data_IF_393887557555
#
_entry.id   IF_393887557555
#
_cell.length_a   1.000
_cell.length_b   1.000
_cell.length_c   1.000
_cell.angle_alpha   90.00
_cell.angle_beta   90.00
_cell.angle_gamma   90.00
#
_symmetry.space_group_name_H-M   'P 1'
#
loop_
_entity.id
_entity.type
_entity.pdbx_description
1 polymer ?
#
# COMPACT_ATOMS: atom_id res chain seq x y z
N UNK A 1 -1.69 23.71 11.67
CA UNK A 1 -1.85 22.86 12.98
C UNK A 1 -0.41 22.05 12.33
N UNK A 2 1.03 22.21 13.02
CA UNK A 2 1.88 21.49 13.12
C UNK A 2 1.73 19.82 13.28
N UNK A 3 1.91 19.07 12.63
CA UNK A 3 1.90 17.89 12.83
C UNK A 3 0.90 17.08 14.06
N UNK A 4 0.37 15.93 13.38
CA UNK A 4 0.10 14.95 14.91
C UNK A 4 0.24 13.76 14.64
N UNK A 5 -0.37 12.78 15.52
CA UNK A 5 0.08 11.15 15.38
C UNK A 5 -1.69 10.68 15.94
N UNK A 6 -1.98 9.64 15.26
CA UNK A 6 -3.15 8.68 15.57
C UNK A 6 -2.74 7.24 15.23
N UNK A 7 -3.43 6.18 15.74
CA UNK A 7 -3.72 4.72 16.04
C UNK A 7 -4.50 4.00 14.94
N UNK A 8 -4.65 3.66 14.04
CA UNK A 8 -5.02 2.80 13.40
C UNK A 8 -5.22 1.26 14.16
N UNK A 9 -7.01 1.27 14.44
CA UNK A 9 -7.38 -0.23 15.34
C UNK A 9 -7.69 -1.11 14.51
N UNK A 10 -7.28 -2.28 14.38
CA UNK A 10 -8.13 -3.14 13.61
C UNK A 10 -9.63 -3.25 13.54
N UNK A 11 -10.19 -3.79 13.06
CA UNK A 11 -11.57 -3.95 13.27
C UNK A 11 -12.18 -5.37 12.52
N UNK A 12 -11.23 -6.31 13.08
CA UNK A 12 -11.25 -7.78 12.62
C UNK A 12 -12.07 -8.70 13.85
N UNK A 13 -13.56 -8.10 13.70
CA UNK A 13 -14.73 -8.74 13.96
C UNK A 13 -15.13 -9.68 12.43
N UNK A 14 -15.47 -11.22 12.93
CA UNK A 14 -16.17 -11.60 12.33
C UNK A 14 -17.52 -11.49 12.28
N UNK A 15 -18.68 -11.38 11.38
CA UNK A 15 -18.22 -11.24 9.80
C UNK A 15 -17.76 -10.18 9.02
N UNK A 16 -17.71 -8.87 10.05
CA UNK A 16 -17.09 -7.58 9.48
C UNK A 16 -16.16 -7.67 8.76
N UNK A 17 -16.50 -6.69 7.62
CA UNK A 17 -15.05 -6.65 6.78
C UNK A 17 -13.47 -6.47 6.92
N UNK A 18 -12.49 -7.00 7.18
CA UNK A 18 -11.24 -6.69 7.40
C UNK A 18 -10.70 -5.07 7.15
N UNK A 19 -10.03 -4.62 7.89
CA UNK A 19 -9.76 -3.08 7.64
C UNK A 19 -8.97 -2.25 9.41
N UNK A 20 -9.25 -1.32 8.98
CA UNK A 20 -8.91 -0.51 10.16
C UNK A 20 -10.15 0.90 10.58
N UNK A 21 -9.72 1.11 11.95
CA UNK A 21 -10.81 2.70 12.17
C UNK A 21 -10.03 3.42 12.81
N UNK A 22 -9.99 4.77 13.10
CA UNK A 22 -9.27 5.75 13.55
C UNK A 22 -10.04 6.99 13.89
N UNK A 23 -9.82 7.79 14.60
CA UNK A 23 -10.31 9.21 14.40
C UNK A 23 -8.67 9.44 14.57
N UNK A 24 -8.71 10.42 12.78
CA UNK A 24 -7.48 11.19 12.55
C UNK A 24 -6.95 12.44 13.08
N UNK A 25 -6.55 12.83 14.40
CA UNK A 25 -6.46 13.84 14.53
C UNK A 25 -7.37 15.19 14.24
N UNK A 26 -7.34 16.48 13.79
CA UNK A 26 -8.59 17.02 13.52
C UNK A 26 -9.38 16.47 12.44
N UNK A 27 -8.95 15.61 11.49
CA UNK A 27 -10.10 15.31 10.45
C UNK A 27 -11.39 14.58 10.99
N UNK A 28 -10.84 13.50 12.14
CA UNK A 28 -12.04 13.20 12.82
C UNK A 28 -12.23 11.59 12.19
N UNK A 29 -13.30 10.65 12.78
CA UNK A 29 -13.64 9.44 12.25
C UNK A 29 -13.13 9.21 10.64
N UNK A 30 -12.43 7.80 10.29
CA UNK A 30 -12.14 7.42 9.50
C UNK A 30 -12.37 5.37 9.58
N UNK A 31 -13.10 5.02 8.29
CA UNK A 31 -12.71 3.15 8.13
C UNK A 31 -12.16 3.43 6.67
N UNK A 32 -11.05 2.16 7.15
CA UNK A 32 -10.64 1.64 5.80
C UNK A 32 -10.64 0.14 5.77
N UNK A 33 -11.79 -0.09 4.73
CA UNK A 33 -12.04 -1.65 4.95
C UNK A 33 -11.48 -2.33 3.52
N UNK A 34 -11.55 -3.43 3.41
CA UNK A 34 -11.09 -4.56 2.52
C UNK A 34 -12.50 -5.05 2.55
N UNK A 35 -13.50 -5.26 1.82
CA UNK A 35 -14.62 -6.12 1.38
C UNK A 35 -14.24 -7.74 1.45
N UNK A 36 -14.56 -8.48 2.05
CA UNK A 36 -14.33 -9.71 1.71
C UNK A 36 -15.53 -10.12 0.57
N UNK A 37 -14.99 -11.12 -0.23
CA UNK A 37 -16.20 -11.48 -1.17
C UNK A 37 -16.66 -12.70 -0.49
N UNK A 38 -17.89 -12.89 -1.38
CA UNK A 38 -18.63 -14.23 -0.90
C UNK A 38 -17.61 -15.53 -0.68
N UNK A 39 -18.38 -16.44 0.20
CA UNK A 39 -17.81 -17.70 0.10
C UNK A 39 -17.82 -18.09 -1.43
N UNK A 40 -16.38 -18.74 -1.97
CA UNK A 40 -16.49 -19.36 -3.21
C UNK A 40 -16.73 -18.60 -4.64
N UNK A 41 -16.76 -17.39 -4.05
CA UNK A 41 -16.61 -16.17 -5.45
C UNK A 41 -15.18 -15.99 -5.41
N UNK A 42 -14.60 -15.07 -6.26
CA UNK A 42 -13.38 -14.51 -6.30
C UNK A 42 -13.02 -13.22 -5.59
N UNK A 43 -11.91 -13.28 -4.55
CA UNK A 43 -11.68 -12.20 -4.14
C UNK A 43 -11.88 -10.59 -4.63
N UNK A 44 -12.81 -10.13 -3.91
CA UNK A 44 -12.66 -8.41 -4.22
C UNK A 44 -11.36 -7.93 -3.43
N UNK A 45 -10.86 -7.67 -4.93
CA UNK A 45 -9.46 -6.30 -5.18
C UNK A 45 -10.00 -4.95 -4.67
N UNK A 46 -10.51 -4.81 -3.58
CA UNK A 46 -10.57 -3.33 -3.58
C UNK A 46 -10.33 -3.13 -1.76
N UNK A 47 -10.36 -1.82 -2.04
CA UNK A 47 -10.08 -0.90 -0.20
C UNK A 47 -10.95 0.39 -1.06
N UNK A 48 -11.41 0.32 0.61
CA UNK A 48 -12.86 1.46 0.52
C UNK A 48 -12.11 2.46 1.70
N UNK A 49 -12.56 3.84 1.48
CA UNK A 49 -12.49 4.20 2.65
C UNK A 49 -13.11 5.14 3.13
N UNK A 50 -13.81 5.61 3.76
CA UNK A 50 -14.53 7.00 4.02
C UNK A 50 -14.90 7.40 5.57
N UNK A 51 -15.55 8.69 5.61
CA UNK A 51 -15.32 8.98 7.25
C UNK A 51 -16.54 10.39 7.13
N UNK A 52 -17.22 11.02 7.65
CA UNK A 52 -17.84 12.27 7.48
C UNK A 52 -16.74 13.37 6.86
N UNK A 53 -15.87 13.27 7.19
CA UNK A 53 -14.97 14.45 6.98
C UNK A 53 -13.86 13.94 5.50
N UNK A 54 -13.68 12.96 5.32
CA UNK A 54 -13.01 12.22 4.72
C UNK A 54 -13.83 12.17 3.28
N UNK A 55 -12.69 12.31 1.86
CA UNK A 55 -13.38 12.11 0.50
C UNK A 55 -13.35 10.37 0.55
N UNK A 56 -14.80 10.26 -0.15
CA UNK A 56 -14.70 8.67 -0.19
C UNK A 56 -13.69 7.88 -1.12
N UNK A 57 -12.86 7.19 -0.55
CA UNK A 57 -11.56 6.61 -2.07
C UNK A 57 -11.82 5.11 -1.90
N UNK A 58 -11.51 4.87 -3.12
CA UNK A 58 -11.14 3.18 -3.51
C UNK A 58 -10.09 3.16 -3.98
N UNK A 59 -9.43 2.00 -3.76
CA UNK A 59 -8.29 1.26 -4.65
C UNK A 59 -8.78 0.01 -5.07
N UNK A 60 -9.00 -0.03 -6.03
CA UNK A 60 -9.49 -1.65 -7.40
C UNK A 60 -8.02 -2.29 -7.99
N UNK A 61 -8.19 -3.66 -7.78
CA UNK A 61 -7.25 -4.44 -8.54
C UNK A 61 -6.18 -4.61 -8.50
N UNK A 62 -5.11 -5.05 -9.08
CA UNK A 62 -4.04 -5.44 -9.14
C UNK A 62 -3.64 -7.24 -9.05
N UNK A 63 -2.46 -7.16 -8.89
CA UNK A 63 -2.17 -8.93 -8.86
C UNK A 63 -2.78 -9.63 -7.61
N UNK A 64 -3.02 -10.88 -8.04
CA UNK A 64 -3.11 -12.37 -6.84
C UNK A 64 -4.25 -11.67 -5.91
N UNK A 65 -4.32 -12.53 -4.63
CA UNK A 65 -5.57 -12.34 -3.65
C UNK A 65 -5.48 -10.97 -2.79
N UNK A 66 -4.97 -10.29 -2.45
CA UNK A 66 -4.89 -9.07 -2.18
C UNK A 66 -4.79 -7.83 -3.65
N UNK A 67 -5.85 -6.61 -2.96
CA UNK A 67 -5.17 -5.86 -4.29
C UNK A 67 -4.12 -5.03 -3.84
N UNK A 68 -3.63 -4.68 -5.16
CA UNK A 68 -1.87 -3.83 -5.15
C UNK A 68 -1.67 -3.07 -6.01
N UNK A 69 -0.39 -2.58 -5.93
CA UNK A 69 -0.26 -1.62 -7.13
C UNK A 69 0.16 -1.63 -8.39
N UNK A 70 0.35 -3.26 -8.60
CA UNK A 70 0.64 -3.68 -10.06
C UNK A 70 -0.84 -3.55 -10.30
N UNK A 71 -0.63 -3.21 -11.59
CA UNK A 71 -2.11 -2.98 -12.09
C UNK A 71 -3.65 -2.70 -11.35
N UNK A 72 -3.25 -2.01 -10.20
CA UNK A 72 -4.64 -1.52 -9.46
C UNK A 72 -4.92 0.10 -9.66
N UNK A 73 -5.61 0.69 -9.66
CA UNK A 73 -5.94 2.02 -9.58
C UNK A 73 -6.76 2.61 -8.59
N UNK A 74 -6.30 3.91 -8.62
CA UNK A 74 -7.14 4.66 -7.45
C UNK A 74 -7.55 5.50 -7.76
N UNK A 75 -8.79 5.55 -6.96
CA UNK A 75 -10.24 7.01 -7.00
C UNK A 75 -10.24 7.23 -5.64
N UNK A 76 -10.44 8.87 -5.76
CA UNK A 76 -10.94 9.44 -4.16
C UNK A 76 -12.02 10.31 -5.24
N UNK A 77 -12.68 10.75 -4.42
CA UNK A 77 -14.39 11.26 -4.88
C UNK A 77 -14.51 11.23 -6.08
N UNK A 78 -14.28 9.76 -6.45
CA UNK A 78 -14.82 9.20 -8.02
C UNK A 78 -13.56 9.76 -8.79
N UNK A 79 -12.65 10.16 -9.01
CA UNK A 79 -11.38 11.27 -9.47
C UNK A 79 -10.61 10.17 -9.65
N UNK A 80 -10.13 9.70 -10.91
CA UNK A 80 -8.64 8.68 -10.82
C UNK A 80 -7.70 9.57 -10.38
N UNK A 81 -6.63 9.09 -9.49
CA UNK A 81 -5.41 9.07 -9.37
C UNK A 81 -4.39 8.30 -10.18
N UNK A 82 -3.28 9.80 -10.92
CA UNK A 82 -2.64 9.09 -11.75
C UNK A 82 -1.20 8.33 -11.08
N UNK A 83 -0.94 7.10 -11.32
CA UNK A 83 -0.04 6.39 -10.53
C UNK A 83 1.07 5.85 -11.48
N UNK A 84 2.37 5.88 -11.36
CA UNK A 84 2.86 5.61 -11.74
C UNK A 84 4.54 4.91 -11.17
N UNK A 85 4.45 3.30 -11.30
CA UNK A 85 5.58 2.69 -10.75
C UNK A 85 6.90 2.99 -10.87
N UNK A 86 8.17 3.74 -10.38
CA UNK A 86 9.02 3.93 -10.15
C UNK A 86 10.22 2.87 -9.85
N UNK A 87 11.20 2.39 -10.50
CA UNK A 87 12.04 1.53 -10.07
C UNK A 87 12.99 1.96 -10.71
N UNK A 88 14.23 2.68 -9.82
CA UNK A 88 15.38 2.91 -9.74
C UNK A 88 16.13 1.76 -9.59
N UNK A 89 16.17 0.84 -10.12
CA UNK A 89 17.51 -0.06 -10.40
C UNK A 89 17.30 -1.18 -9.57
N UNK A 90 18.28 -1.79 -9.19
CA UNK A 90 18.19 -3.63 -8.25
C UNK A 90 18.66 -2.95 -7.34
N UNK A 91 18.70 -1.91 -6.07
CA UNK A 91 19.29 -1.87 -4.81
C UNK A 91 18.06 -2.17 -4.21
N UNK A 92 18.16 -2.30 -2.95
CA UNK A 92 17.08 -2.21 -1.79
C UNK A 92 16.85 -0.59 -1.62
N UNK A 93 15.12 -0.44 -1.57
CA UNK A 93 14.86 0.96 -1.52
C UNK A 93 14.83 1.60 -2.39
N UNK A 94 15.32 1.21 -3.58
CA UNK A 94 14.99 2.09 -4.77
C UNK A 94 13.59 2.13 -5.62
N UNK A 95 12.27 1.35 -4.95
CA UNK A 95 11.43 1.58 -5.28
C UNK A 95 10.06 2.59 -5.08
N UNK A 96 9.58 3.79 -5.48
CA UNK A 96 8.68 4.28 -5.01
C UNK A 96 7.15 4.35 -6.02
N UNK A 97 6.12 4.78 -5.66
CA UNK A 97 4.92 4.91 -6.29
C UNK A 97 5.06 6.28 -6.79
N UNK A 98 4.95 6.67 -7.32
CA UNK A 98 4.59 8.49 -7.26
C UNK A 98 3.52 8.37 -8.02
N UNK A 99 2.73 9.61 -7.19
CA UNK A 99 1.27 9.77 -7.63
C UNK A 99 0.87 11.35 -8.25
N UNK A 100 -0.03 11.44 -9.02
CA UNK A 100 -0.51 12.90 -9.10
C UNK A 100 -1.65 12.73 -9.11
N UNK A 101 -2.77 14.09 -8.49
CA UNK A 101 -3.72 14.06 -7.90
C UNK A 101 -4.33 15.66 -7.74
N UNK A 102 -5.60 15.87 -8.60
CA UNK A 102 -5.68 17.62 -8.98
C UNK A 102 -4.36 18.49 -8.61
N UNK A 103 -3.52 18.12 -9.20
CA UNK A 103 -1.94 19.34 -9.49
C UNK A 103 -1.02 19.05 -8.17
N UNK A 104 -1.42 18.03 -7.54
CA UNK A 104 -0.32 17.84 -6.40
C UNK A 104 0.44 16.42 -7.23
N UNK A 105 1.68 16.70 -7.08
CA UNK A 105 2.71 15.60 -6.63
C UNK A 105 2.80 14.76 -5.08
N UNK A 106 3.01 13.39 -5.74
CA UNK A 106 3.32 12.74 -4.08
C UNK A 106 4.01 11.60 -4.51
N UNK A 107 4.83 11.03 -3.34
CA UNK A 107 5.72 10.28 -3.52
C UNK A 107 5.09 9.02 -1.81
N UNK A 108 5.12 8.01 -2.87
CA UNK A 108 4.91 6.89 -1.62
C UNK A 108 6.08 5.94 -1.56
N UNK A 109 6.63 5.17 -0.75
CA UNK A 109 7.56 4.63 -0.55
C UNK A 109 7.17 3.38 0.53
N UNK A 110 7.33 1.83 0.73
CA UNK A 110 7.16 0.51 1.58
C UNK A 110 8.81 0.28 1.53
N UNK A 111 9.07 0.20 2.58
CA UNK A 111 10.46 -0.80 3.31
C UNK A 111 9.90 -1.67 3.87
N UNK A 112 9.75 -3.17 2.98
CA UNK A 112 9.23 -4.25 3.23
C UNK A 112 10.06 -5.31 4.23
N UNK A 113 11.62 -4.47 4.83
CA UNK A 113 11.33 -5.40 5.83
C UNK A 113 11.20 -4.75 7.67
N UNK A 114 10.78 -3.71 7.50
CA UNK A 114 10.23 -2.51 8.75
C UNK A 114 8.91 -2.75 8.71
N UNK A 115 7.74 -2.71 7.47
CA UNK A 115 6.53 -2.30 7.26
C UNK A 115 6.37 -1.00 7.69
N UNK A 116 7.26 0.01 7.53
CA UNK A 116 7.15 1.22 7.90
C UNK A 116 6.98 1.49 6.20
N UNK A 117 5.70 2.38 6.22
CA UNK A 117 5.40 3.63 5.03
C UNK A 117 5.38 4.53 4.86
N UNK A 118 5.42 5.39 3.89
CA UNK A 118 5.91 6.42 3.75
C UNK A 118 4.97 7.42 2.45
N UNK A 119 3.81 8.50 2.99
CA UNK A 119 3.96 9.03 1.62
C UNK A 119 4.12 11.08 1.86
N UNK A 120 5.09 11.36 0.74
CA UNK A 120 5.13 12.49 0.89
C UNK A 120 4.66 13.40 0.55
N UNK A 121 4.15 14.88 0.01
CA UNK A 121 3.89 15.96 -0.78
C UNK A 121 4.23 17.15 -0.08
N UNK A 122 5.24 18.10 -1.36
CA UNK A 122 5.78 18.93 -0.37
C UNK A 122 6.49 18.53 1.08
N UNK A 123 5.77 19.59 2.04
CA UNK A 123 6.31 19.82 3.20
C UNK A 123 5.81 18.87 4.43
N UNK A 124 4.84 18.00 3.79
CA UNK A 124 4.16 17.03 4.26
C UNK A 124 4.41 15.60 4.14
N UNK A 125 4.47 14.82 5.20
CA UNK A 125 5.07 13.50 5.30
C UNK A 125 3.99 12.53 6.53
N UNK A 126 3.21 11.97 5.88
CA UNK A 126 2.47 10.81 6.28
C UNK A 126 3.30 9.66 6.65
N UNK A 127 4.16 8.42 7.75
CA UNK A 127 4.50 8.10 8.21
C UNK A 127 3.65 6.51 9.03
N UNK A 128 3.25 5.67 8.38
CA UNK A 128 2.67 4.58 9.11
C UNK A 128 3.26 3.25 9.11
N UNK A 129 3.40 3.12 10.75
CA UNK A 129 4.43 2.15 11.32
C UNK A 129 3.17 1.02 12.18
N UNK A 130 3.87 -0.21 10.82
CA UNK A 130 3.53 -0.95 11.68
C UNK A 130 4.38 -1.75 12.76
N UNK A 131 3.90 -2.02 13.70
CA UNK A 131 4.57 -2.31 15.67
C UNK A 131 4.93 -4.23 14.97
N UNK A 132 5.71 -5.03 15.37
CA UNK A 132 6.24 -6.25 15.16
C UNK A 132 5.08 -7.16 15.52
N UNK A 133 4.49 -8.10 14.54
CA UNK A 133 3.50 -9.13 15.21
C UNK A 133 3.89 -9.87 16.21
N UNK A 134 3.37 -10.10 17.30
CA UNK A 134 3.38 -11.10 18.18
C UNK A 134 2.34 -12.05 18.06
N UNK A 135 3.06 -13.57 18.22
CA UNK A 135 1.88 -14.16 17.73
C UNK A 135 0.98 -14.52 19.00
N UNK A 136 -0.64 -14.32 18.67
CA UNK A 136 -1.41 -14.70 19.50
C UNK A 136 -2.51 -13.45 19.31
N UNK A 137 -1.42 -12.15 19.75
CA UNK A 137 -2.39 -10.52 19.49
C UNK A 137 -2.74 -10.56 17.80
N UNK A 138 -4.08 -10.42 17.46
CA UNK A 138 -4.72 -10.23 16.01
C UNK A 138 -4.46 -9.09 15.51
N UNK A 139 -4.65 -8.62 14.28
CA UNK A 139 -3.79 -8.02 13.84
C UNK A 139 -3.67 -6.80 14.33
N UNK A 140 -1.86 -6.40 14.17
CA UNK A 140 -1.68 -5.44 15.09
C UNK A 140 -2.17 -4.21 14.69
N UNK A 141 -2.30 -3.02 15.50
CA UNK A 141 -2.41 -1.66 15.39
C UNK A 141 -1.45 -1.26 14.59
N UNK A 142 -2.12 -0.11 14.31
CA UNK A 142 -0.52 0.66 12.97
C UNK A 142 -0.86 1.98 14.08
N UNK A 143 0.53 3.00 14.19
CA UNK A 143 0.95 3.90 14.45
C UNK A 143 1.01 5.20 13.11
N UNK A 144 0.44 6.05 13.19
CA UNK A 144 0.78 7.04 12.00
C UNK A 144 1.08 8.45 12.73
N UNK A 145 1.75 9.07 11.81
CA UNK A 145 2.91 10.13 11.98
C UNK A 145 2.53 11.06 10.61
N UNK A 146 1.68 12.46 11.51
CA UNK A 146 2.08 13.32 10.53
C UNK A 146 2.91 14.64 10.29
N UNK A 147 3.55 14.78 9.94
CA UNK A 147 4.16 15.99 9.76
C UNK A 147 3.79 17.19 8.50
N UNK A 148 4.01 18.22 9.22
CA UNK A 148 3.41 19.04 8.00
C UNK A 148 1.88 19.33 7.93
N UNK A 149 1.89 20.33 7.16
CA UNK A 149 0.22 20.87 7.12
C UNK A 149 -0.66 20.14 6.42
N UNK A 150 -0.84 18.90 6.82
CA UNK A 150 -1.43 17.70 6.00
C UNK A 150 -2.75 17.89 5.71
N UNK A 151 -3.39 17.72 4.22
CA UNK A 151 -4.42 17.87 3.52
C UNK A 151 -5.80 16.33 3.97
N UNK A 152 -6.56 16.17 4.38
CA UNK A 152 -7.55 15.45 4.37
C UNK A 152 -7.16 14.62 2.97
N UNK A 153 -6.93 14.75 1.68
CA UNK A 153 -6.81 14.08 0.74
C UNK A 153 -5.27 13.65 1.19
N UNK A 154 -4.37 13.70 1.74
CA UNK A 154 -3.31 13.35 1.88
C UNK A 154 -3.00 12.41 2.90
N UNK A 155 -4.01 12.54 3.82
CA UNK A 155 -4.24 11.19 4.42
C UNK A 155 -5.38 10.07 3.71
N UNK A 156 -6.19 10.33 3.26
CA UNK A 156 -7.14 9.57 2.18
C UNK A 156 -6.26 8.52 1.08
N UNK A 157 -5.71 9.12 0.81
CA UNK A 157 -4.30 8.50 -0.11
C UNK A 157 -3.73 7.21 0.76
N UNK A 158 -2.90 8.04 1.64
CA UNK A 158 -1.51 7.02 2.67
C UNK A 158 -2.52 5.97 3.51
N UNK A 159 -3.74 6.31 3.57
CA UNK A 159 -4.88 5.50 4.18
C UNK A 159 -5.49 4.22 3.40
N UNK A 160 -5.57 4.60 2.64
CA UNK A 160 -6.15 3.69 1.27
C UNK A 160 -4.80 2.80 1.24
N UNK A 161 -3.30 3.24 0.76
CA UNK A 161 -2.44 2.35 0.47
C UNK A 161 -1.96 1.86 1.15
N UNK A 162 -2.30 1.74 2.75
CA UNK A 162 -1.66 0.98 3.87
C UNK A 162 -2.59 -0.40 3.37
N UNK A 163 -3.52 -0.56 3.34
CA UNK A 163 -4.25 -1.87 2.94
C UNK A 163 -4.40 -2.63 1.98
N UNK A 164 -3.08 -1.92 1.08
CA UNK A 164 -3.23 -2.19 -0.49
C UNK A 164 -1.41 -3.03 -0.29
N UNK A 165 -1.11 -4.16 -1.10
CA UNK A 165 -0.69 -5.06 -1.39
C UNK A 165 0.89 -3.92 -2.11
N UNK A 166 1.77 -3.39 -1.64
CA UNK A 166 3.17 -2.53 -1.87
C UNK A 166 4.65 -3.85 -2.22
N UNK A 167 4.01 -5.20 -2.31
CA UNK A 167 5.12 -5.99 -2.61
C UNK A 167 6.02 -5.63 -3.81
N UNK A 168 5.88 -5.07 -4.65
CA UNK A 168 6.19 -4.71 -5.86
C UNK A 168 7.09 -3.26 -5.84
N UNK A 169 6.90 -2.62 -4.43
CA UNK A 169 7.94 -1.83 -4.29
C UNK A 169 9.14 -2.39 -3.62
N UNK A 170 9.00 -3.78 -2.95
CA UNK A 170 10.21 -4.20 -2.64
C UNK A 170 10.98 -5.27 -3.19
N UNK A 171 11.95 -5.63 -2.62
CA UNK A 171 13.02 -6.15 -3.44
C UNK A 171 12.69 -7.47 -3.29
N UNK A 172 12.24 -8.55 -2.66
CA UNK A 172 11.27 -9.76 -2.34
C UNK A 172 10.47 -9.65 -2.95
N UNK A 173 9.55 -8.78 -3.42
CA UNK A 173 8.28 -8.93 -4.71
C UNK A 173 8.91 -8.94 -5.92
N UNK A 174 9.92 -8.23 -6.14
CA UNK A 174 10.23 -8.63 -7.29
C UNK A 174 11.05 -9.88 -7.75
N UNK A 175 11.63 -10.63 -6.59
CA UNK A 175 12.13 -11.96 -6.89
C UNK A 175 11.00 -13.23 -7.29
N UNK A 176 10.22 -13.06 -6.24
CA UNK A 176 9.04 -13.95 -6.50
C UNK A 176 8.15 -13.67 -8.12
N UNK A 177 8.25 -12.39 -8.98
CA UNK A 177 7.64 -12.17 -9.92
C UNK A 177 8.22 -12.35 -11.18
N UNK A 178 9.63 -12.99 -10.90
CA UNK A 178 10.26 -13.46 -12.17
C UNK A 178 9.72 -14.89 -12.67
N UNK A 179 8.98 -15.08 -13.89
CA UNK A 179 8.84 -16.54 -13.93
C UNK A 179 9.97 -17.33 -14.19
N UNK A 180 9.69 -18.17 -13.89
CA UNK A 180 11.21 -19.38 -13.63
C UNK A 180 11.52 -20.36 -14.77
N UNK A 181 11.53 -19.18 -16.00
CA UNK A 181 12.08 -19.50 -17.21
C UNK A 181 13.33 -18.78 -17.40
N UNK A 182 13.65 -18.29 -16.30
CA UNK A 182 15.25 -17.29 -16.42
C UNK A 182 15.88 -17.55 -15.12
N UNK A 183 15.94 -18.63 -14.58
CA UNK A 183 16.83 -19.09 -13.66
C UNK A 183 17.46 -20.40 -14.17
N UNK A 184 16.26 -20.85 -15.28
CA UNK A 184 16.96 -22.44 -15.77
C UNK A 184 17.60 -22.48 -16.93
N UNK A 185 17.96 -20.99 -17.69
CA UNK A 185 18.41 -20.94 -19.18
C UNK A 185 19.53 -20.78 -19.03
N UNK A 186 20.48 -21.80 -18.41
CA UNK A 186 21.80 -22.10 -17.92
C UNK A 186 22.64 -22.87 -18.32
N UNK A 187 22.25 -23.82 -19.00
CA UNK A 187 23.34 -25.09 -19.49
C UNK A 187 22.83 -25.78 -20.81
N UNK A 188 23.96 -25.07 -21.52
CA UNK A 188 24.77 -25.59 -22.64
C UNK A 188 26.03 -24.60 -23.36
N UNK A 189 26.67 -25.13 -22.95
CA UNK A 189 27.91 -24.21 -23.65
C UNK A 189 28.48 -25.81 -24.72
N UNK A 190 28.48 -26.07 -25.63
CA UNK A 190 28.78 -27.20 -26.05
C UNK A 190 30.30 -27.12 -26.11
N UNK A 191 30.46 -28.36 -26.12
CA UNK A 191 31.64 -29.46 -26.28
C UNK A 191 32.21 -29.15 -27.56
N UNK A 192 32.92 -28.47 -27.96
CA UNK A 192 34.00 -28.62 -29.20
C UNK A 192 35.11 -29.94 -28.91
N UNK A 193 34.87 -30.61 -29.21
CA UNK A 193 36.17 -31.71 -29.43
C UNK A 193 37.25 -30.88 -30.81
N UNK A 194 38.78 -31.51 -29.92
CA UNK A 194 39.51 -31.73 -31.12
C UNK A 194 40.00 -32.76 -31.66
N UNK A 195 40.04 -32.38 -33.04
CA UNK A 195 40.75 -33.69 -33.83
C UNK A 195 41.95 -34.10 -33.61
#
# INVERSE_FOLDING_TARGET
MTGFDFTLKSNDTYPVPDGFTANAGPFGAVSVVRPRGEPGRAHLRQVLLSGPSFPDAEFNGGAGILPSVDGGRLTVDGTPVAMALKVQGIRKGSRRLELNFRGQHYTYTSNGFMKRAQLSRDDVTITLDTPPWKKGDGRPARQVSVEGEALVTDLTIALVLEEVNTNSLTTMGAILSIPGKVLFSGAQRDEGSPE
#
